data_IF_140354031803
#
_entry.id   IF_140354031803
#
_cell.length_a   1.000
_cell.length_b   1.000
_cell.length_c   1.000
_cell.angle_alpha   90.00
_cell.angle_beta   90.00
_cell.angle_gamma   90.00
#
_symmetry.space_group_name_H-M   'P 1'
#
loop_
_entity.id
_entity.type
_entity.pdbx_description
1 polymer ?
#
# COMPACT_ATOMS: atom_id res chain seq x y z
N UNK A 1 -30.49 -26.92 29.42
CA UNK A 1 -28.93 -27.28 30.25
C UNK A 1 -27.68 -27.26 28.91
N UNK A 2 -28.08 -27.61 28.11
CA UNK A 2 -26.89 -27.98 26.72
C UNK A 2 -27.08 -26.96 25.98
N UNK A 3 -28.13 -26.28 25.70
CA UNK A 3 -28.14 -24.77 24.77
C UNK A 3 -27.62 -23.56 25.46
N UNK A 4 -27.40 -23.40 26.55
CA UNK A 4 -26.71 -22.28 27.05
C UNK A 4 -25.42 -22.37 27.39
N UNK A 5 -24.93 -23.99 27.26
CA UNK A 5 -23.55 -24.04 27.17
C UNK A 5 -22.74 -23.89 25.95
N UNK A 6 -23.85 -24.25 24.28
CA UNK A 6 -23.26 -23.91 23.73
C UNK A 6 -23.07 -22.34 23.37
N UNK A 7 -24.26 -21.73 23.58
CA UNK A 7 -24.04 -20.21 23.37
C UNK A 7 -23.01 -19.52 23.91
N UNK A 8 -22.83 -19.84 25.64
CA UNK A 8 -21.53 -19.93 26.03
C UNK A 8 -20.48 -19.14 25.61
N UNK A 9 -20.19 -21.08 24.73
CA UNK A 9 -18.71 -21.35 24.43
C UNK A 9 -18.81 -20.53 22.93
N UNK A 10 -19.93 -20.26 22.04
CA UNK A 10 -19.68 -19.06 20.89
C UNK A 10 -19.25 -18.09 21.42
N UNK A 11 -20.03 -17.72 22.41
CA UNK A 11 -19.57 -16.28 22.56
C UNK A 11 -18.02 -16.10 22.87
N UNK A 12 -17.60 -16.88 24.15
CA UNK A 12 -16.24 -16.99 23.95
C UNK A 12 -15.24 -17.17 22.95
N UNK A 13 -15.31 -18.11 22.13
CA UNK A 13 -14.78 -17.95 20.94
C UNK A 13 -15.12 -16.61 20.03
N UNK A 14 -16.05 -15.94 19.71
CA UNK A 14 -16.19 -14.94 19.17
C UNK A 14 -15.06 -13.72 19.52
N UNK A 15 -15.51 -14.04 20.92
CA UNK A 15 -15.04 -12.54 21.55
C UNK A 15 -13.11 -12.96 21.43
N UNK A 16 -12.64 -14.23 21.66
CA UNK A 16 -11.53 -14.50 21.35
C UNK A 16 -10.66 -13.83 19.93
N UNK A 17 -11.68 -14.41 18.91
CA UNK A 17 -11.31 -14.12 17.80
C UNK A 17 -10.98 -12.70 17.50
N UNK A 18 -11.98 -12.00 18.21
CA UNK A 18 -11.98 -10.58 17.80
C UNK A 18 -10.77 -9.78 18.47
N UNK A 19 -10.36 -10.37 19.34
CA UNK A 19 -9.63 -9.83 20.47
C UNK A 19 -8.18 -10.29 19.62
N UNK A 20 -8.30 -11.68 18.94
CA UNK A 20 -6.66 -11.68 18.23
C UNK A 20 -6.76 -11.73 17.31
N UNK A 21 -8.00 -10.91 16.29
CA UNK A 21 -7.78 -10.01 15.19
C UNK A 21 -7.66 -8.18 15.88
N UNK A 22 -7.85 -8.15 16.88
CA UNK A 22 -7.07 -6.55 17.10
C UNK A 22 -5.62 -6.61 17.62
N UNK A 23 -5.19 -7.08 18.04
CA UNK A 23 -3.85 -7.60 18.51
C UNK A 23 -2.97 -7.53 17.27
N UNK A 24 -3.44 -8.87 16.00
CA UNK A 24 -2.96 -8.38 14.75
C UNK A 24 -2.46 -6.87 14.09
N UNK A 25 -4.21 -6.47 13.96
CA UNK A 25 -3.62 -5.38 13.50
C UNK A 25 -2.89 -4.16 14.44
N UNK A 26 -2.94 -4.06 15.47
CA UNK A 26 -2.16 -3.59 16.77
C UNK A 26 -0.55 -3.48 16.13
N UNK A 27 -0.22 -4.88 16.23
CA UNK A 27 1.13 -5.67 16.01
C UNK A 27 1.46 -4.86 14.19
N UNK A 28 0.79 -5.24 13.37
CA UNK A 28 0.83 -4.82 11.88
C UNK A 28 1.20 -3.22 11.97
N UNK A 29 0.16 -2.77 12.51
CA UNK A 29 0.49 -0.90 12.86
C UNK A 29 1.89 -1.00 13.22
N UNK A 30 1.93 -1.03 14.49
CA UNK A 30 3.69 -0.95 15.52
C UNK A 30 4.72 -1.38 14.48
N UNK A 31 4.52 -2.48 13.76
CA UNK A 31 5.83 -2.75 12.86
C UNK A 31 5.50 -2.16 11.49
N UNK A 32 4.66 -1.75 10.57
CA UNK A 32 4.85 -0.99 9.89
C UNK A 32 5.27 0.81 9.84
N UNK A 33 5.35 1.09 11.07
CA UNK A 33 5.41 2.31 12.03
C UNK A 33 6.55 2.42 12.36
N UNK A 34 7.20 1.43 12.70
CA UNK A 34 8.70 1.08 13.41
C UNK A 34 9.36 0.79 12.14
N UNK A 35 9.21 0.37 10.90
CA UNK A 35 9.73 0.01 9.57
C UNK A 35 9.99 1.37 9.04
N UNK A 36 8.82 2.25 8.97
CA UNK A 36 9.21 3.89 8.65
C UNK A 36 10.20 4.45 8.84
N UNK A 37 9.86 4.29 10.87
CA UNK A 37 11.15 5.42 11.43
C UNK A 37 12.79 4.84 10.91
N UNK A 38 12.53 3.40 11.21
CA UNK A 38 13.52 2.52 10.97
C UNK A 38 14.25 3.08 9.61
N UNK A 39 13.71 3.10 8.46
CA UNK A 39 13.94 4.11 7.01
C UNK A 39 14.43 5.19 6.63
N UNK A 40 13.19 5.71 7.84
CA UNK A 40 13.40 7.60 8.15
C UNK A 40 14.41 7.87 8.90
N UNK A 41 14.95 6.99 10.04
CA UNK A 41 16.17 7.59 10.70
C UNK A 41 17.63 6.99 9.95
N UNK A 42 17.70 6.88 8.64
CA UNK A 42 18.61 6.24 7.55
C UNK A 42 19.14 5.08 7.96
N UNK A 43 18.60 4.17 8.60
CA UNK A 43 19.00 3.02 9.62
C UNK A 43 19.34 2.05 8.22
N UNK A 44 18.55 2.01 7.17
CA UNK A 44 18.32 1.12 5.69
C UNK A 44 19.22 1.59 4.80
N UNK A 45 20.08 2.90 5.03
CA UNK A 45 20.82 3.68 3.95
C UNK A 45 22.24 2.69 3.44
N UNK A 46 23.03 2.25 3.71
CA UNK A 46 23.86 1.48 4.16
C UNK A 46 23.70 0.47 2.78
N UNK A 47 22.58 -0.50 3.23
CA UNK A 47 21.85 -1.55 2.94
C UNK A 47 21.27 -1.21 1.39
N UNK A 48 20.49 -0.02 1.27
CA UNK A 48 19.91 0.82 0.20
C UNK A 48 21.46 1.06 -0.76
N UNK A 49 22.62 1.42 -0.44
CA UNK A 49 23.78 2.01 -1.07
C UNK A 49 24.64 0.52 -1.35
N UNK A 50 24.15 -0.34 -0.82
CA UNK A 50 24.65 -1.73 -1.38
C UNK A 50 23.81 -1.97 -2.42
N UNK A 51 22.69 -2.22 -2.72
CA UNK A 51 21.64 -2.77 -3.72
C UNK A 51 22.30 -1.31 -4.71
N UNK A 52 21.91 -0.08 -4.41
CA UNK A 52 22.54 1.05 -5.86
C UNK A 52 23.76 0.34 -6.18
N UNK A 53 24.71 0.34 -5.90
CA UNK A 53 25.91 0.17 -6.39
C UNK A 53 25.88 -1.54 -7.33
N UNK A 54 25.27 -2.31 -6.57
CA UNK A 54 25.29 -3.72 -7.23
C UNK A 54 24.23 -3.41 -8.52
N UNK A 55 23.37 -2.59 -8.67
CA UNK A 55 22.50 -2.39 -10.01
C UNK A 55 23.57 -2.18 -10.94
N UNK A 56 23.97 -0.43 -10.19
CA UNK A 56 25.30 0.08 -10.96
C UNK A 56 26.10 -0.77 -11.99
N UNK A 57 26.72 -1.69 -11.22
CA UNK A 57 27.83 -2.66 -11.32
C UNK A 57 27.31 -3.78 -12.66
N UNK A 58 26.20 -4.37 -12.20
CA UNK A 58 25.48 -5.47 -13.12
C UNK A 58 24.91 -4.80 -14.07
N UNK A 59 23.98 -3.75 -13.89
CA UNK A 59 23.20 -3.38 -15.34
C UNK A 59 23.24 -2.42 -15.78
N UNK A 60 24.94 -1.75 -15.75
CA UNK A 60 25.61 -1.00 -16.53
C UNK A 60 25.05 0.32 -16.05
N UNK A 61 24.80 0.96 -14.98
CA UNK A 61 23.75 2.14 -14.35
C UNK A 61 25.02 3.36 -14.52
N UNK A 62 24.85 4.21 -15.51
CA UNK A 62 25.51 5.65 -15.49
C UNK A 62 25.86 6.56 -14.96
N UNK A 63 24.61 6.74 -14.04
CA UNK A 63 24.20 7.64 -12.64
C UNK A 63 23.10 7.43 -12.26
N UNK A 64 22.88 7.70 -10.69
CA UNK A 64 22.43 7.74 -9.68
C UNK A 64 20.92 8.21 -10.75
N UNK A 65 20.75 8.78 -11.28
CA UNK A 65 19.71 9.70 -11.81
C UNK A 65 19.28 9.17 -12.95
N UNK A 66 20.06 8.18 -13.74
CA UNK A 66 20.03 7.93 -15.66
C UNK A 66 18.72 7.05 -15.17
N UNK A 67 17.53 7.03 -16.28
CA UNK A 67 16.54 6.32 -16.50
C UNK A 67 16.72 5.18 -17.33
N UNK A 68 17.72 5.44 -17.87
CA UNK A 68 17.87 4.70 -19.05
C UNK A 68 19.22 3.18 -18.87
N UNK A 69 18.43 2.38 -18.67
CA UNK A 69 19.33 1.27 -18.36
C UNK A 69 18.73 -0.21 -18.67
N UNK A 70 19.64 -0.79 -19.75
CA UNK A 70 19.78 -2.15 -20.31
C UNK A 70 19.56 -1.86 -21.55
N UNK A 71 18.95 -3.38 -21.87
CA UNK A 71 18.40 -2.79 -23.56
C UNK A 71 16.91 -2.01 -23.18
N UNK A 72 15.99 -1.50 -24.48
CA UNK A 72 15.08 -0.55 -24.17
C UNK A 72 14.15 -1.58 -23.79
N UNK A 73 13.87 -2.69 -24.53
CA UNK A 73 13.15 -3.40 -24.03
C UNK A 73 12.41 -3.67 -23.05
N UNK A 74 13.58 -3.62 -21.73
CA UNK A 74 13.72 -3.91 -20.46
C UNK A 74 13.10 -2.94 -19.58
N UNK A 75 13.56 -1.71 -20.49
CA UNK A 75 13.12 -0.20 -19.73
C UNK A 75 11.59 0.04 -19.54
N UNK A 76 10.82 -0.66 -21.24
CA UNK A 76 9.68 -0.68 -21.56
C UNK A 76 8.74 -1.37 -20.28
N UNK A 77 9.31 -2.83 -20.24
CA UNK A 77 8.49 -3.92 -19.12
C UNK A 77 8.77 -3.06 -17.81
N UNK A 78 9.66 -2.48 -17.51
CA UNK A 78 10.25 -1.71 -16.26
C UNK A 78 8.94 -0.99 -15.74
N UNK A 79 8.73 -0.09 -16.94
CA UNK A 79 7.40 1.35 -17.10
C UNK A 79 6.75 0.85 -16.84
N UNK A 80 6.10 -0.52 -17.25
CA UNK A 80 4.93 -0.48 -17.42
C UNK A 80 4.50 -1.32 -16.52
N UNK A 81 5.64 -2.07 -15.97
CA UNK A 81 5.17 -2.65 -14.25
C UNK A 81 4.95 -1.42 -13.03
N UNK A 82 5.85 -0.33 -12.74
CA UNK A 82 6.19 0.65 -12.56
C UNK A 82 4.30 1.90 -12.51
N UNK A 83 3.77 1.75 -13.81
CA UNK A 83 2.58 2.25 -13.98
C UNK A 83 1.40 1.83 -13.49
N UNK A 84 1.22 0.24 -12.94
CA UNK A 84 0.76 -0.18 -12.24
C UNK A 84 0.22 0.66 -10.84
N UNK A 85 1.44 1.06 -10.21
CA UNK A 85 1.32 2.19 -9.10
C UNK A 85 0.65 3.42 -9.76
N UNK A 86 0.55 4.18 -10.57
CA UNK A 86 0.32 4.87 -10.88
C UNK A 86 -0.74 5.86 -10.28
N UNK A 87 -1.10 7.22 -10.27
CA UNK A 87 -2.48 7.56 -10.17
C UNK A 87 -3.23 7.21 -11.66
N UNK A 88 -2.72 7.71 -12.87
CA UNK A 88 -4.01 7.46 -13.44
C UNK A 88 -4.40 6.22 -14.05
N UNK A 89 -3.60 5.08 -13.67
CA UNK A 89 -3.66 3.54 -13.56
C UNK A 89 -4.74 3.16 -12.10
N UNK A 90 -4.49 3.52 -10.83
CA UNK A 90 -5.77 3.14 -9.48
C UNK A 90 -7.16 4.25 -10.26
N UNK A 91 -6.66 5.54 -10.77
CA UNK A 91 -8.23 5.96 -11.38
C UNK A 91 -8.64 5.55 -12.06
N UNK A 92 -8.27 4.79 -13.17
CA UNK A 92 -9.34 4.32 -14.13
C UNK A 92 -10.05 2.89 -13.87
N UNK A 93 -9.09 2.01 -13.06
CA UNK A 93 -9.64 1.24 -12.02
C UNK A 93 -10.67 1.49 -10.90
N UNK A 94 -10.42 2.95 -10.22
CA UNK A 94 -11.30 3.15 -9.28
C UNK A 94 -12.64 3.47 -9.66
N UNK A 95 -12.47 3.98 -11.57
CA UNK A 95 -13.95 4.31 -12.39
C UNK A 95 -14.60 3.15 -13.00
N UNK A 96 -14.05 2.02 -12.94
CA UNK A 96 -14.59 0.59 -13.26
C UNK A 96 -15.17 0.21 -11.98
N UNK A 97 -14.28 0.06 -10.57
CA UNK A 97 -15.31 -0.27 -9.39
C UNK A 97 -16.31 0.50 -9.52
N UNK A 98 -15.94 1.81 -9.63
CA UNK A 98 -17.32 2.61 -9.42
C UNK A 98 -18.52 2.25 -10.47
N UNK A 99 -18.47 1.64 -11.24
CA UNK A 99 -19.39 1.42 -12.29
C UNK A 99 -19.89 -0.06 -11.54
N UNK A 100 -19.15 -0.98 -11.19
CA UNK A 100 -19.78 -2.06 -10.84
C UNK A 100 -20.30 -1.90 -9.56
N UNK A 101 -19.71 -1.36 -8.48
CA UNK A 101 -20.74 -0.88 -7.41
C UNK A 101 -22.17 -0.48 -7.57
N UNK A 102 -22.06 0.40 -8.53
CA UNK A 102 -23.52 1.10 -8.72
C UNK A 102 -23.95 -0.16 -9.31
N UNK A 103 -24.24 -0.42 -9.98
CA UNK A 103 -24.82 -1.65 -10.87
C UNK A 103 -25.31 -2.74 -10.05
N UNK A 104 -24.43 -2.84 -8.61
CA UNK A 104 -24.66 -3.85 -8.07
C UNK A 104 -25.61 -3.33 -6.55
N UNK A 105 -26.17 -2.01 -6.79
CA UNK A 105 -26.12 -1.43 -5.49
C UNK A 105 -25.26 -0.92 -4.43
N UNK A 106 -24.46 -1.31 -4.18
CA UNK A 106 -24.00 -1.18 -3.26
C UNK A 106 -23.00 0.02 -3.03
N UNK A 107 -23.65 1.28 -2.46
CA UNK A 107 -23.05 2.25 -2.40
C UNK A 107 -22.19 2.03 -1.17
N UNK A 108 -22.75 1.58 0.09
CA UNK A 108 -22.14 1.42 1.22
C UNK A 108 -20.59 1.23 1.02
N UNK A 109 -20.36 0.19 0.64
CA UNK A 109 -19.43 -0.53 0.65
C UNK A 109 -17.85 0.23 -0.47
N UNK A 110 -18.58 1.18 -1.65
CA UNK A 110 -17.90 1.38 -2.68
C UNK A 110 -17.64 3.27 -1.78
N UNK A 111 -17.99 3.58 -0.97
CA UNK A 111 -17.75 4.58 -0.35
C UNK A 111 -16.75 4.26 0.63
N UNK A 112 -16.53 3.46 1.59
CA UNK A 112 -15.19 2.66 2.21
C UNK A 112 -14.04 2.65 0.99
N UNK A 113 -14.92 2.09 0.13
CA UNK A 113 -12.91 1.46 -0.48
C UNK A 113 -12.73 2.76 -1.01
N UNK A 114 -13.79 3.98 -1.56
CA UNK A 114 -13.21 5.29 -2.30
C UNK A 114 -12.11 5.75 -1.08
N UNK A 115 -13.03 5.78 0.17
CA UNK A 115 -12.35 6.83 1.60
C UNK A 115 -10.92 6.09 1.75
N UNK A 116 -10.78 4.77 1.84
CA UNK A 116 -9.27 4.63 2.09
C UNK A 116 -8.71 4.81 1.12
N UNK A 117 -8.68 4.72 -0.38
CA UNK A 117 -7.90 4.79 -1.50
C UNK A 117 -7.48 6.46 -1.90
N UNK A 118 -8.30 7.28 -1.20
CA UNK A 118 -8.60 8.65 -1.52
C UNK A 118 -8.07 9.12 -0.18
N UNK A 119 -8.19 9.04 0.83
CA UNK A 119 -7.70 9.24 1.94
C UNK A 119 -5.86 8.74 2.32
N UNK A 120 -6.03 7.42 1.76
CA UNK A 120 -4.37 6.96 1.24
C UNK A 120 -3.81 7.94 0.38
N UNK A 121 -4.04 8.62 -0.72
CA UNK A 121 -3.52 9.09 -1.70
C UNK A 121 -3.48 11.23 -0.63
N UNK A 122 -4.40 10.90 -0.14
CA UNK A 122 -4.05 12.74 0.90
C UNK A 122 -2.59 12.51 2.14
N UNK A 123 -2.87 11.17 2.88
CA UNK A 123 -1.84 10.81 3.67
C UNK A 123 -0.32 11.05 2.80
N UNK A 124 -0.07 10.30 1.36
CA UNK A 124 0.79 10.06 0.48
C UNK A 124 1.13 11.35 0.45
N UNK A 125 0.26 12.36 -0.18
CA UNK A 125 0.76 13.65 -0.81
C UNK A 125 1.33 14.55 1.00
N UNK A 126 0.42 14.56 2.02
CA UNK A 126 0.63 15.28 3.17
C UNK A 126 2.20 14.27 3.43
N UNK A 127 2.77 13.12 3.19
CA UNK A 127 3.84 13.00 3.93
C UNK A 127 5.05 13.35 2.89
N UNK A 128 4.45 13.62 1.72
CA UNK A 128 5.57 13.91 0.57
C UNK A 128 6.15 15.32 1.00
N UNK A 129 5.13 16.24 1.33
CA UNK A 129 5.12 17.80 2.13
C UNK A 129 5.61 17.77 3.01
N UNK A 130 5.78 16.93 3.95
CA UNK A 130 6.27 16.84 5.07
C UNK A 130 8.05 16.56 4.95
N UNK A 131 8.56 15.76 4.05
CA UNK A 131 9.66 14.92 3.61
C UNK A 131 10.15 16.33 2.08
N UNK A 132 9.86 17.04 2.03
CA UNK A 132 10.19 17.98 0.80
C UNK A 132 11.56 18.15 1.11
N UNK A 133 12.44 17.75 0.64
CA UNK A 133 14.06 18.27 0.60
C UNK A 133 13.80 19.76 0.14
N UNK A 134 13.79 20.93 0.09
CA UNK A 134 14.21 22.24 -0.71
C UNK A 134 15.32 21.75 -1.74
N UNK A 135 15.44 21.50 -3.26
CA UNK A 135 15.80 20.60 -4.10
C UNK A 135 16.14 22.36 -4.57
N UNK A 136 17.63 22.68 -4.98
CA UNK A 136 17.84 24.05 -5.31
C UNK A 136 17.37 24.50 -6.33
N UNK A 137 16.40 24.38 -7.24
CA UNK A 137 16.09 24.03 -8.35
C UNK A 137 14.34 24.92 -8.71
N UNK A 138 14.03 25.78 -9.65
CA UNK A 138 13.41 26.87 -10.03
C UNK A 138 12.13 26.26 -10.00
N UNK A 139 11.18 27.16 -9.64
CA UNK A 139 9.43 26.48 -9.66
C UNK A 139 8.73 26.26 -10.96
N UNK A 140 8.88 25.53 -11.54
CA UNK A 140 7.97 25.25 -12.72
C UNK A 140 6.52 24.28 -12.39
N UNK A 141 5.73 25.15 -12.60
CA UNK A 141 4.28 24.51 -12.56
C UNK A 141 3.27 24.01 -11.39
N UNK A 142 2.18 24.58 -10.92
CA UNK A 142 1.88 24.64 -9.99
C UNK A 142 1.53 22.93 -9.26
N UNK A 143 1.79 21.58 -10.41
CA UNK A 143 1.31 20.67 -10.49
C UNK A 143 2.28 19.81 -10.53
N UNK A 144 3.61 20.13 -10.93
CA UNK A 144 5.02 18.88 -10.68
C UNK A 144 5.87 19.62 -9.76
N UNK A 145 5.34 20.63 -8.81
CA UNK A 145 5.94 21.14 -7.22
C UNK A 145 6.81 20.05 -6.32
N UNK A 146 7.72 20.28 -6.53
CA UNK A 146 8.90 19.72 -4.99
C UNK A 146 8.38 18.16 -4.98
N UNK A 147 8.43 16.92 -5.80
CA UNK A 147 8.41 15.79 -5.13
C UNK A 147 9.38 15.50 -4.49
N UNK A 148 9.52 15.23 -3.17
CA UNK A 148 10.18 14.21 -2.56
C UNK A 148 10.46 13.50 -2.96
N UNK A 149 11.30 12.64 -3.01
CA UNK A 149 11.42 10.95 -3.79
C UNK A 149 11.20 10.35 -2.39
N UNK A 150 11.09 10.32 -1.01
CA UNK A 150 10.49 9.89 0.00
C UNK A 150 9.23 10.38 0.33
N UNK A 151 8.53 9.48 0.96
CA UNK A 151 8.41 8.13 0.34
C UNK A 151 7.43 7.54 -0.95
N UNK A 152 8.20 6.54 -1.21
CA UNK A 152 7.98 6.48 -2.75
C UNK A 152 6.33 6.29 -2.74
N UNK A 153 6.22 7.11 -4.03
CA UNK A 153 4.30 7.46 -3.87
C UNK A 153 3.54 5.90 -4.64
N UNK A 154 4.17 5.59 -5.89
CA UNK A 154 3.67 4.44 -6.34
C UNK A 154 3.71 3.27 -5.42
N UNK A 155 4.64 2.77 -4.90
CA UNK A 155 4.73 1.92 -3.91
C UNK A 155 3.22 1.73 -2.76
N UNK A 156 3.68 3.30 -1.65
CA UNK A 156 2.51 2.93 -1.40
C UNK A 156 0.86 2.98 -1.52
N UNK A 157 0.93 3.74 -2.83
CA UNK A 157 -0.49 3.54 -3.74
C UNK A 157 -0.98 2.39 -4.16
N UNK A 158 0.01 1.61 -4.70
CA UNK A 158 0.04 0.17 -4.84
C UNK A 158 -0.61 -0.47 -3.66
N UNK A 159 0.62 -0.55 -2.59
CA UNK A 159 0.23 -1.65 -1.14
C UNK A 159 -1.45 -1.05 -0.92
N UNK A 160 -1.69 0.28 -0.90
CA UNK A 160 -3.06 0.68 -0.51
C UNK A 160 -4.17 -0.24 -1.05
N UNK A 161 -4.33 0.08 -2.80
CA UNK A 161 -5.21 -0.12 -3.95
C UNK A 161 -5.39 -1.53 -3.88
N UNK A 162 -4.39 -2.33 -3.83
CA UNK A 162 -4.20 -3.51 -4.37
C UNK A 162 -4.50 -4.17 -3.27
N UNK A 163 -4.04 -4.06 -2.16
CA UNK A 163 -4.47 -5.18 -0.31
C UNK A 163 -6.28 -4.69 -0.39
N UNK A 164 -6.71 -3.34 -0.56
CA UNK A 164 -8.29 -2.93 -0.21
C UNK A 164 -8.67 -3.51 -1.46
N UNK A 165 -8.52 -3.67 -2.55
CA UNK A 165 -9.05 -4.46 -3.38
C UNK A 165 -9.34 -5.81 -3.46
N UNK A 166 -8.11 -6.65 -3.00
CA UNK A 166 -7.95 -7.97 -2.29
C UNK A 166 -8.54 -8.60 -1.46
N UNK A 167 -8.82 -7.44 -0.61
CA UNK A 167 -9.57 -7.44 0.81
C UNK A 167 -11.12 -7.72 0.36
N UNK A 168 -11.35 -6.20 -0.41
CA UNK A 168 -13.18 -6.43 -0.79
C UNK A 168 -13.48 -7.33 -1.72
N UNK A 169 -12.71 -7.89 -2.72
CA UNK A 169 -12.92 -9.03 -3.14
C UNK A 169 -13.24 -10.26 -2.48
N UNK A 170 -11.86 -10.69 -1.62
CA UNK A 170 -12.52 -11.95 -0.94
C UNK A 170 -13.44 -11.84 0.60
N UNK A 171 -14.20 -11.01 1.06
CA UNK A 171 -15.08 -10.73 1.78
C UNK A 171 -15.99 -11.39 0.96
N UNK A 172 -16.43 -12.06 -0.43
CA UNK A 172 -17.59 -12.09 -1.21
C UNK A 172 -17.40 -13.75 -1.11
N UNK A 173 -16.16 -13.79 -1.17
CA UNK A 173 -15.67 -15.55 -1.31
C UNK A 173 -15.43 -16.45 -0.04
N UNK A 174 -16.36 -17.37 -0.19
CA UNK A 174 -16.21 -18.70 0.48
C UNK A 174 -15.07 -19.34 0.37
N UNK A 175 -14.54 -19.76 -0.48
CA UNK A 175 -13.68 -20.84 -0.79
C UNK A 175 -12.00 -20.00 -0.35
N UNK A 176 -11.81 -21.07 0.45
CA UNK A 176 -10.40 -20.52 1.16
C UNK A 176 -9.31 -20.30 0.33
N UNK A 177 -8.97 -21.22 -0.91
CA UNK A 177 -8.19 -21.54 -2.37
C UNK A 177 -8.39 -19.65 -2.79
N UNK A 178 -9.63 -19.23 -3.70
CA UNK A 178 -9.67 -18.23 -3.91
C UNK A 178 -9.14 -16.84 -3.46
N UNK A 179 -9.10 -16.99 -1.63
CA UNK A 179 -9.27 -15.76 -0.74
C UNK A 179 -7.61 -16.06 -1.12
N UNK A 180 -6.91 -17.07 -0.75
CA UNK A 180 -5.07 -17.09 -0.67
C UNK A 180 -4.55 -16.60 -1.95
N UNK A 181 -5.30 -17.31 -3.24
CA UNK A 181 -5.26 -16.81 -4.38
C UNK A 181 -5.03 -15.18 -4.43
N UNK A 182 -6.26 -14.64 -4.09
CA UNK A 182 -6.50 -13.10 -4.37
C UNK A 182 -5.04 -12.50 -3.60
N UNK A 183 -5.12 -12.84 -2.30
CA UNK A 183 -4.05 -11.97 -1.50
C UNK A 183 -2.77 -11.91 -2.43
N UNK A 184 -2.91 -13.04 -2.79
CA UNK A 184 -1.25 -13.68 -3.48
C UNK A 184 -0.88 -12.81 -4.55
N UNK A 185 -1.99 -13.11 -5.39
CA UNK A 185 -1.85 -12.29 -6.43
C UNK A 185 -2.04 -10.45 -6.13
N UNK A 186 -2.40 -10.09 -5.63
CA UNK A 186 -2.39 -8.34 -4.90
C UNK A 186 -1.06 -8.33 -4.45
N UNK A 187 -0.42 -9.24 -3.72
CA UNK A 187 1.02 -8.98 -3.08
C UNK A 187 1.48 -8.98 -4.24
N UNK A 188 2.32 -10.31 -4.89
CA UNK A 188 2.47 -10.08 -6.20
C UNK A 188 2.72 -9.00 -6.95
N UNK A 189 1.51 -8.26 -7.26
CA UNK A 189 1.46 -6.59 -8.02
C UNK A 189 1.62 -5.93 -7.03
N UNK A 190 2.11 -5.67 -5.71
CA UNK A 190 2.96 -4.53 -5.07
C UNK A 190 4.41 -5.22 -4.92
N UNK A 191 4.56 -6.34 -5.33
CA UNK A 191 5.93 -6.17 -5.44
C UNK A 191 6.37 -6.20 -6.53
N UNK A 192 5.59 -6.68 -8.07
CA UNK A 192 6.19 -5.84 -9.40
C UNK A 192 6.04 -4.37 -9.44
N UNK A 193 5.76 -3.98 -8.55
CA UNK A 193 5.32 -2.38 -8.84
C UNK A 193 6.92 -1.73 -8.03
N UNK A 194 6.77 -2.77 -6.87
CA UNK A 194 8.39 -2.10 -6.21
C UNK A 194 9.72 -2.43 -6.78
N UNK A 195 9.42 -3.89 -7.13
CA UNK A 195 11.17 -4.61 -8.07
C UNK A 195 11.48 -3.23 -8.74
N UNK A 196 10.16 -3.23 -9.84
CA UNK A 196 10.75 -2.03 -11.36
C UNK A 196 10.36 -0.74 -11.13
N UNK A 197 10.46 -0.11 -9.67
CA UNK A 197 11.16 1.15 -9.65
C UNK A 197 12.40 1.46 -9.07
N UNK A 198 12.71 0.38 -8.29
CA UNK A 198 13.90 -0.11 -7.84
C UNK A 198 14.90 0.00 -9.17
N UNK A 199 14.56 -0.84 -10.23
CA UNK A 199 15.11 -1.56 -10.97
C UNK A 199 15.30 -0.33 -11.90
N UNK A 200 14.47 0.74 -12.35
CA UNK A 200 14.66 1.81 -12.86
C UNK A 200 15.13 3.09 -12.27
N UNK A 201 15.69 2.53 -11.21
CA UNK A 201 16.20 3.60 -10.64
C UNK A 201 15.55 5.08 -10.06
N UNK A 202 14.56 4.66 -10.19
CA UNK A 202 13.24 5.85 -9.98
C UNK A 202 13.22 6.25 -8.47
N UNK A 203 13.05 5.01 -7.38
CA UNK A 203 13.48 5.01 -6.45
C UNK A 203 14.78 3.92 -5.78
N UNK A 204 14.82 4.45 -4.59
CA UNK A 204 16.08 4.10 -3.52
C UNK A 204 15.03 2.50 -3.08
N UNK A 205 16.01 2.06 -2.46
CA UNK A 205 15.12 0.30 -1.83
C UNK A 205 14.35 1.03 -0.19
N UNK A 206 15.44 2.72 0.15
CA UNK A 206 15.01 2.64 1.48
C UNK A 206 13.83 3.90 1.18
N UNK A 207 13.25 3.77 -0.05
CA UNK A 207 11.68 5.00 -0.10
C UNK A 207 11.03 4.16 -0.42
N UNK A 208 11.43 2.78 -1.28
CA UNK A 208 10.38 2.30 -1.20
C UNK A 208 9.73 1.47 -0.02
N UNK A 209 10.76 0.63 0.78
CA UNK A 209 10.69 0.41 1.83
C UNK A 209 9.54 0.91 2.99
N UNK A 210 9.93 2.34 2.76
CA UNK A 210 8.95 3.59 3.45
C UNK A 210 7.66 3.51 2.56
N UNK A 211 7.82 3.33 1.90
CA UNK A 211 6.00 3.93 0.87
C UNK A 211 5.57 2.31 1.06
N UNK A 212 5.87 1.21 1.17
CA UNK A 212 4.58 0.25 1.72
C UNK A 212 4.97 0.24 3.17
N UNK A 213 5.55 0.45 3.79
CA UNK A 213 5.36 0.69 5.53
C UNK A 213 4.24 1.66 5.87
N UNK A 214 4.48 2.90 5.13
CA UNK A 214 3.37 4.05 4.96
C UNK A 214 1.78 3.51 5.10
N UNK A 215 1.89 2.90 3.59
CA UNK A 215 0.88 2.40 3.32
C UNK A 215 -0.04 1.07 4.03
N UNK A 216 0.69 0.20 4.51
CA UNK A 216 0.27 -0.75 5.62
C UNK A 216 0.01 -0.15 6.62
N UNK A 217 0.27 0.90 7.23
CA UNK A 217 0.14 1.74 8.61
C UNK A 217 -1.41 2.27 8.64
N UNK A 218 -1.26 2.88 7.33
CA UNK A 218 -2.86 3.66 6.65
C UNK A 218 -3.76 2.05 7.04
N UNK A 219 -3.89 1.15 6.52
CA UNK A 219 -5.06 0.07 5.72
C UNK A 219 -4.85 0.04 7.59
N UNK A 220 -3.86 -0.84 8.63
CA UNK A 220 -3.87 -0.78 9.35
C UNK A 220 -5.08 0.12 10.59
N UNK A 221 -4.55 1.48 10.20
CA UNK A 221 -5.40 2.33 10.81
C UNK A 221 -6.47 2.65 10.24
N UNK A 222 -7.44 2.44 9.24
CA UNK A 222 -8.24 2.07 8.40
C UNK A 222 -9.05 0.93 9.04
N UNK A 223 -8.75 -0.39 9.46
CA UNK A 223 -8.91 -1.61 9.70
C UNK A 223 -9.72 -1.69 11.26
N UNK A 224 -8.94 -0.37 12.15
CA UNK A 224 -8.92 -0.10 13.71
C UNK A 224 -10.42 0.45 13.60
N UNK A 225 -10.51 1.45 12.81
CA UNK A 225 -11.52 2.41 12.43
C UNK A 225 -12.49 1.76 12.50
N UNK A 226 -12.78 0.98 11.12
CA UNK A 226 -13.93 0.37 10.87
C UNK A 226 -14.00 -0.26 11.87
N UNK A 227 -14.16 -1.52 12.79
CA UNK A 227 -13.90 -2.08 14.08
C UNK A 227 -14.78 -1.47 15.23
N UNK A 228 -14.02 0.22 15.21
CA UNK A 228 -14.30 0.92 16.70
C UNK A 228 -15.49 1.18 16.16
N UNK A 229 -16.12 1.95 15.03
CA UNK A 229 -17.21 2.14 14.26
C UNK A 229 -18.65 0.84 14.91
N UNK A 230 -18.34 -0.13 13.90
CA UNK A 230 -19.20 -1.12 14.34
C UNK A 230 -19.41 -1.54 15.49
N UNK A 231 -18.21 -1.66 16.67
CA UNK A 231 -18.67 -1.95 18.13
C UNK A 231 -19.58 -0.92 18.64
N UNK A 232 -19.21 0.59 18.45
CA UNK A 232 -20.06 1.39 19.31
C UNK A 232 -21.54 1.34 18.26
N UNK A 233 -22.12 0.59 17.09
CA UNK A 233 -23.49 0.85 16.25
C UNK A 233 -23.55 -0.15 17.10
N UNK A 234 -23.32 -1.46 17.78
CA UNK A 234 -24.12 -2.85 18.41
C UNK A 234 -24.38 -2.42 19.97
N UNK A 235 -23.99 -0.95 20.14
CA UNK A 235 -24.22 -0.86 22.06
C UNK A 235 -25.32 -0.16 21.73
N UNK A 236 -26.05 0.46 20.78
CA UNK A 236 -27.16 0.90 20.42
C UNK A 236 -28.28 0.63 20.14
#
# INVERSE_FOLDING_TARGET
MQESSTLEHKYHYDHNLERQKKSWAVFLLSLSLLLFIFTFAGLTTEFSERINEFLVDQLGYTNKWSTNFGPEWFLHINNNFSSLGSAPVILCFLIIASGYYKINKQRKRFSKFLSIVIGGGIIMRILKIIFAEELPYEPIEFLTTTVSAFPSGHTMMATIFYLTLAVFITRWQSKKKVRRFTLIAASSLIFLVAASIILSGGHTFTEVLAGWSAGMAWLSVCWMLERYVKKNRSMV
#
